data_IF_930132443392
#
_entry.id   IF_930132443392
#
_cell.length_a   1.000
_cell.length_b   1.000
_cell.length_c   1.000
_cell.angle_alpha   90.00
_cell.angle_beta   90.00
_cell.angle_gamma   90.00
#
_symmetry.space_group_name_H-M   'P 1'
#
loop_
_entity.id
_entity.type
_entity.pdbx_description
1 polymer ?
#
# COMPACT_ATOMS: atom_id res chain seq x y z
N UNK A 1 -14.15 -19.90 5.27
CA UNK A 1 -13.86 -19.14 3.77
C UNK A 1 -13.68 -17.56 4.48
N UNK A 2 -12.71 -16.60 3.76
CA UNK A 2 -12.95 -15.20 3.85
C UNK A 2 -13.60 -14.86 3.43
N UNK A 3 -14.78 -14.57 3.29
CA UNK A 3 -15.57 -13.73 2.41
C UNK A 3 -15.61 -12.26 1.83
N UNK A 4 -14.85 -11.15 2.63
CA UNK A 4 -14.34 -10.21 2.24
C UNK A 4 -13.53 -10.54 1.14
N UNK A 5 -12.07 -11.11 1.79
CA UNK A 5 -10.89 -11.92 0.88
C UNK A 5 -11.07 -12.04 -0.12
N UNK A 6 -12.21 -12.61 -0.65
CA UNK A 6 -12.74 -13.29 -1.84
C UNK A 6 -13.21 -11.94 -2.52
N UNK A 7 -14.32 -11.59 -1.66
CA UNK A 7 -14.64 -10.50 -2.51
C UNK A 7 -13.88 -9.16 -3.23
N UNK A 8 -12.81 -8.84 -2.27
CA UNK A 8 -11.75 -7.80 -2.47
C UNK A 8 -11.14 -8.55 -3.95
N UNK A 9 -10.23 -10.05 -4.21
CA UNK A 9 -10.05 -10.32 -5.24
C UNK A 9 -10.42 -10.59 -6.37
N UNK A 10 -11.85 -10.75 -6.01
CA UNK A 10 -12.99 -10.73 -7.56
C UNK A 10 -12.48 -9.07 -7.90
N UNK A 11 -13.49 -8.28 -6.89
CA UNK A 11 -13.19 -7.20 -7.30
C UNK A 11 -12.07 -6.08 -8.16
N UNK A 12 -10.52 -6.65 -7.44
CA UNK A 12 -9.88 -6.22 -7.88
C UNK A 12 -9.58 -6.97 -9.61
N UNK A 13 -9.37 -8.20 -9.71
CA UNK A 13 -9.49 -8.86 -11.16
C UNK A 13 -10.71 -8.46 -12.03
N UNK A 14 -11.94 -8.10 -11.95
CA UNK A 14 -12.64 -7.43 -12.79
C UNK A 14 -12.20 -6.25 -12.95
N UNK A 15 -11.33 -5.05 -11.93
CA UNK A 15 -10.67 -4.22 -12.86
C UNK A 15 -9.82 -4.07 -13.54
N UNK A 16 -8.76 -5.03 -13.37
CA UNK A 16 -7.68 -5.32 -14.25
C UNK A 16 -8.09 -5.57 -15.57
N UNK A 17 -9.04 -6.40 -15.64
CA UNK A 17 -9.78 -7.19 -16.83
C UNK A 17 -10.19 -5.71 -17.87
N UNK A 18 -11.06 -4.95 -16.63
CA UNK A 18 -11.43 -3.78 -17.81
C UNK A 18 -10.70 -2.63 -17.99
N UNK A 19 -9.50 -3.15 -18.10
CA UNK A 19 -8.48 -1.77 -18.49
C UNK A 19 -8.13 -2.00 -19.55
N UNK A 20 -8.90 -1.52 -20.96
CA UNK A 20 -8.59 -1.71 -22.06
C UNK A 20 -8.17 -0.28 -22.64
N UNK A 21 -7.09 -0.31 -22.32
CA UNK A 21 -6.73 1.66 -22.48
C UNK A 21 -4.99 1.28 -22.89
N UNK A 22 -4.21 2.04 -23.65
CA UNK A 22 -3.25 2.08 -24.03
C UNK A 22 -2.23 1.82 -23.16
N UNK A 23 -1.31 0.97 -23.35
CA UNK A 23 0.04 0.49 -22.65
C UNK A 23 0.51 1.01 -21.25
N UNK A 24 0.88 2.39 -21.54
CA UNK A 24 1.57 3.17 -20.19
C UNK A 24 -0.11 3.12 -19.11
N UNK A 25 -1.06 3.31 -19.82
CA UNK A 25 -2.30 3.84 -19.06
C UNK A 25 -2.38 2.37 -18.60
N UNK A 26 -2.60 0.94 -18.85
CA UNK A 26 -2.87 0.28 -18.00
C UNK A 26 -1.78 -0.20 -17.17
N UNK A 27 -0.68 0.12 -17.33
CA UNK A 27 0.62 -0.06 -16.14
C UNK A 27 0.86 0.82 -15.15
N UNK A 28 0.36 1.63 -15.41
CA UNK A 28 0.17 3.00 -14.57
C UNK A 28 -1.40 2.79 -13.09
N UNK A 29 -2.29 2.37 -14.12
CA UNK A 29 -3.93 1.74 -13.06
C UNK A 29 -3.75 0.74 -12.72
N UNK A 30 -2.80 -0.21 -13.17
CA UNK A 30 -2.78 -1.67 -12.73
C UNK A 30 -2.13 -1.56 -11.66
N UNK A 31 -0.66 -0.65 -11.14
CA UNK A 31 0.19 -0.62 -10.74
C UNK A 31 -0.60 0.23 -9.52
N UNK A 32 -1.28 1.32 -9.29
CA UNK A 32 -2.25 1.70 -8.15
C UNK A 32 -3.03 0.70 -7.80
N UNK A 33 -3.98 0.15 -8.45
CA UNK A 33 -4.96 -0.95 -8.40
C UNK A 33 -4.42 -2.60 -7.16
N UNK A 34 -3.01 -3.04 -8.21
CA UNK A 34 -2.69 -3.84 -7.32
C UNK A 34 -2.10 -2.45 -6.27
N UNK A 35 -1.58 -1.86 -5.81
CA UNK A 35 -0.58 -1.93 -4.76
C UNK A 35 -1.98 -1.10 -3.41
N UNK A 36 -3.05 -0.73 -4.11
CA UNK A 36 -4.61 -0.54 -3.24
C UNK A 36 -5.10 -1.86 -2.89
N UNK A 37 -4.91 -2.96 -4.01
CA UNK A 37 -5.04 -4.43 -3.37
C UNK A 37 -4.55 -5.19 -2.51
N UNK A 38 -3.09 -4.94 -2.08
CA UNK A 38 -2.53 -5.33 -1.23
C UNK A 38 -2.32 -4.47 0.08
N UNK A 39 -2.32 -3.39 0.21
CA UNK A 39 -2.97 -3.20 1.49
C UNK A 39 -4.17 -3.37 2.17
N UNK A 40 -5.24 -3.34 1.45
CA UNK A 40 -6.15 -3.61 1.20
C UNK A 40 -6.42 -5.00 2.20
N UNK A 41 -6.02 -6.16 1.31
CA UNK A 41 -5.48 -7.18 1.52
C UNK A 41 -4.97 -7.55 3.03
N UNK A 42 -3.72 -7.00 3.68
CA UNK A 42 -3.32 -6.94 4.61
C UNK A 42 -4.33 -6.42 5.57
N UNK A 43 -5.24 -6.02 5.47
CA UNK A 43 -5.91 -5.32 6.25
C UNK A 43 -6.75 -6.81 6.05
N UNK A 44 -8.05 -7.00 5.49
CA UNK A 44 -8.33 -8.01 5.57
C UNK A 44 -8.09 -9.71 6.40
N UNK A 45 -6.53 -10.17 6.67
CA UNK A 45 -6.14 -10.54 6.99
C UNK A 45 -5.68 -10.20 8.69
N UNK A 46 -5.88 -8.87 8.82
CA UNK A 46 -5.25 -8.60 10.37
C UNK A 46 -3.71 -7.97 10.11
N UNK A 47 -3.22 -7.32 9.15
CA UNK A 47 -1.98 -7.11 9.36
C UNK A 47 -1.93 -5.99 8.89
N UNK A 48 -3.02 -4.72 9.26
CA UNK A 48 -3.14 -3.46 8.75
C UNK A 48 -1.71 -2.83 9.72
N UNK A 49 -0.74 -1.98 8.27
CA UNK A 49 0.06 -1.25 9.06
C UNK A 49 -0.75 -0.05 9.39
N UNK A 50 -0.41 0.61 10.76
CA UNK A 50 -0.56 1.77 11.03
C UNK A 50 -0.19 2.96 10.77
N UNK A 51 -0.89 3.56 9.51
CA UNK A 51 -0.43 4.91 8.88
C UNK A 51 -1.40 5.74 9.22
N UNK A 52 -1.49 6.56 10.13
CA UNK A 52 -2.35 7.70 10.52
C UNK A 52 -1.80 8.26 11.20
N UNK A 53 -0.87 7.62 12.27
CA UNK A 53 -0.05 8.48 13.21
C UNK A 53 1.33 7.77 13.80
N UNK A 54 2.31 8.26 14.09
CA UNK A 54 3.32 7.03 14.39
C UNK A 54 3.11 6.38 15.73
N UNK A 55 3.70 5.13 15.42
CA UNK A 55 2.96 3.48 16.13
C UNK A 55 3.70 3.47 17.84
N UNK A 56 4.77 4.56 17.46
CA UNK A 56 5.59 5.04 18.94
C UNK A 56 5.22 5.82 19.69
N UNK A 57 4.43 6.82 19.42
CA UNK A 57 4.02 7.98 19.91
C UNK A 57 2.62 8.66 19.96
N UNK A 58 2.02 8.00 18.97
CA UNK A 58 0.75 8.45 18.38
C UNK A 58 0.82 10.12 17.81
N UNK A 59 1.78 10.72 17.55
CA UNK A 59 1.70 11.57 16.59
C UNK A 59 1.34 11.30 15.19
N UNK A 60 0.84 13.23 14.42
CA UNK A 60 0.10 13.02 13.64
C UNK A 60 1.00 13.33 12.74
N UNK A 61 2.31 14.60 13.11
CA UNK A 61 2.76 14.95 11.96
C UNK A 61 4.34 14.69 11.79
N UNK A 62 4.90 15.48 11.02
CA UNK A 62 6.27 15.27 10.85
C UNK A 62 6.57 12.76 10.58
N UNK A 63 6.02 12.54 9.88
CA UNK A 63 5.60 11.32 9.89
C UNK A 63 7.00 11.08 8.66
N UNK A 64 8.06 10.26 8.44
CA UNK A 64 9.82 10.06 8.10
C UNK A 64 9.49 9.25 7.18
N UNK A 65 8.88 8.02 8.25
CA UNK A 65 9.32 6.21 8.23
C UNK A 65 8.83 5.19 7.94
N UNK A 66 9.10 4.20 7.97
CA UNK A 66 8.43 3.10 8.34
C UNK A 66 9.05 2.23 8.65
N UNK A 67 8.38 1.27 10.16
CA UNK A 67 8.99 0.10 10.94
C UNK A 67 7.74 -0.47 10.57
N UNK A 68 8.67 -2.02 9.92
CA UNK A 68 7.68 -3.13 9.92
C UNK A 68 8.06 -3.90 11.13
N UNK A 69 9.19 -3.81 12.11
CA UNK A 69 9.21 -4.08 13.40
C UNK A 69 7.91 -4.04 13.94
N UNK A 70 7.76 -2.81 14.33
CA UNK A 70 6.40 -1.73 14.78
C UNK A 70 5.00 -1.86 14.20
N UNK A 71 5.24 -2.40 13.25
CA UNK A 71 3.76 -2.38 12.27
C UNK A 71 3.09 -0.85 11.92
N UNK A 72 4.04 0.23 11.97
CA UNK A 72 3.82 1.04 11.37
C UNK A 72 5.09 2.54 10.91
N UNK A 73 3.96 3.96 10.44
CA UNK A 73 4.73 4.69 10.26
C UNK A 73 5.56 5.78 11.85
N UNK A 74 6.44 6.13 11.49
CA UNK A 74 7.31 6.77 12.88
C UNK A 74 7.71 7.62 12.18
N UNK A 75 7.36 8.99 13.21
CA UNK A 75 7.99 10.49 12.91
C UNK A 75 8.99 10.57 13.14
N UNK A 76 9.68 11.61 12.91
CA UNK A 76 11.27 12.07 12.82
C UNK A 76 12.02 12.19 13.98
N UNK A 77 11.38 12.37 15.81
CA UNK A 77 11.70 12.23 16.88
C UNK A 77 11.84 10.71 17.50
N UNK A 78 10.59 9.71 16.41
CA UNK A 78 10.76 8.93 16.90
C UNK A 78 11.30 7.73 16.18
N UNK A 79 11.67 7.71 15.06
CA UNK A 79 12.44 7.59 14.00
C UNK A 79 13.93 6.74 14.48
N UNK A 80 14.81 5.93 14.34
CA UNK A 80 15.94 4.50 14.78
C UNK A 80 16.52 4.48 13.13
N UNK A 81 17.46 4.21 13.11
CA UNK A 81 18.49 3.64 11.95
C UNK A 81 17.53 2.83 11.21
N UNK A 82 17.44 1.86 12.46
CA UNK A 82 16.53 0.82 11.58
C UNK A 82 15.24 0.87 10.80
N UNK A 83 14.55 2.26 11.09
CA UNK A 83 13.44 2.34 10.28
C UNK A 83 13.44 2.96 9.05
N UNK A 84 13.26 2.59 8.02
CA UNK A 84 13.42 2.95 6.52
C UNK A 84 12.63 4.13 6.10
N UNK A 85 13.45 4.75 5.65
CA UNK A 85 12.48 6.16 5.40
C UNK A 85 11.68 6.16 4.46
N UNK A 86 10.55 7.21 4.17
CA UNK A 86 9.20 7.12 3.98
C UNK A 86 9.16 7.99 3.29
N UNK A 87 9.32 8.63 1.72
CA UNK A 87 8.72 9.92 1.78
C UNK A 87 7.61 10.33 2.05
N UNK A 88 7.28 11.53 2.26
CA UNK A 88 5.82 11.96 2.24
C UNK A 88 4.80 11.96 0.89
N UNK A 89 5.24 11.78 -0.37
CA UNK A 89 4.31 11.62 -1.30
C UNK A 89 4.08 10.00 -1.44
N UNK A 90 5.03 9.18 -0.82
CA UNK A 90 4.65 7.70 -0.59
C UNK A 90 3.75 7.76 0.56
N UNK A 91 3.97 7.97 1.64
CA UNK A 91 3.18 7.94 2.61
C UNK A 91 1.45 8.40 2.41
N UNK A 92 1.49 9.51 2.00
CA UNK A 92 0.21 10.23 1.02
C UNK A 92 -0.19 9.04 0.48
N UNK A 93 0.44 8.53 -0.40
CA UNK A 93 0.06 7.27 -1.52
C UNK A 93 -0.94 6.52 -0.80
N UNK A 94 0.03 5.72 -0.08
CA UNK A 94 -0.37 4.80 0.97
C UNK A 94 -1.53 5.02 1.67
N UNK A 95 -1.47 6.39 1.89
CA UNK A 95 -2.87 6.28 2.81
C UNK A 95 -4.09 6.65 2.14
N UNK A 96 -3.94 7.42 1.12
CA UNK A 96 -5.10 7.45 0.06
C UNK A 96 -5.67 6.14 -0.64
N UNK A 97 -4.50 5.15 -1.58
CA UNK A 97 -4.67 4.06 -1.54
C UNK A 97 -5.84 2.91 -0.77
N UNK A 98 -5.51 2.97 0.12
CA UNK A 98 -6.17 2.04 1.47
C UNK A 98 -7.36 2.90 1.18
N UNK A 99 -7.78 3.91 1.55
CA UNK A 99 -8.85 4.72 1.60
C UNK A 99 -9.82 4.81 0.29
N UNK A 100 -9.69 5.12 -0.51
CA UNK A 100 -9.77 4.63 -1.80
C UNK A 100 -10.70 3.51 -2.48
N UNK A 101 -11.80 3.03 -3.16
CA UNK A 101 -12.69 2.18 -3.43
C UNK A 101 -11.62 1.66 -4.81
N UNK A 102 -11.33 -0.03 -4.85
CA UNK A 102 -10.92 -0.21 -6.35
C UNK A 102 -11.76 0.31 -7.41
N UNK A 103 -13.24 0.71 -7.17
CA UNK A 103 -13.92 1.25 -8.47
C UNK A 103 -13.18 2.26 -8.52
N UNK A 104 -13.22 3.12 -7.99
CA UNK A 104 -13.02 4.55 -8.24
C UNK A 104 -11.50 5.05 -8.47
N UNK A 105 -10.74 3.84 -8.07
CA UNK A 105 -9.47 3.68 -8.44
C UNK A 105 -9.53 3.27 -10.35
N UNK A 106 -10.00 2.73 -10.86
CA UNK A 106 -10.29 1.92 -11.95
C UNK A 106 -10.74 3.16 -12.83
N UNK A 107 -11.68 4.02 -12.27
CA UNK A 107 -12.02 4.97 -13.44
C UNK A 107 -11.37 6.26 -13.51
N UNK A 108 -10.68 6.08 -12.35
CA UNK A 108 -9.66 7.73 -12.49
C UNK A 108 -9.08 8.10 -13.23
N UNK A 109 -8.85 8.66 -13.99
CA UNK A 109 -7.53 9.62 -14.82
C UNK A 109 -6.31 8.96 -14.70
N UNK A 110 -5.58 8.92 -15.30
CA UNK A 110 -4.02 8.25 -14.84
C UNK A 110 -3.02 9.67 -14.53
N UNK A 111 -3.63 10.78 -14.61
CA UNK A 111 -2.89 11.85 -13.90
C UNK A 111 -3.54 11.91 -12.80
N UNK A 112 -4.28 11.63 -12.47
CA UNK A 112 -5.09 11.81 -10.66
C UNK A 112 -4.64 10.40 -10.21
N UNK A 113 -4.09 9.37 -10.35
CA UNK A 113 -3.29 8.41 -9.85
C UNK A 113 -2.98 8.69 -8.65
N UNK A 114 -2.82 8.68 -7.29
CA UNK A 114 -1.44 8.74 -6.39
C UNK A 114 -0.32 7.76 -6.46
N UNK A 115 -0.11 6.77 -7.25
CA UNK A 115 0.69 5.98 -7.25
C UNK A 115 1.33 5.91 -8.84
N UNK A 116 3.00 5.84 -8.63
CA UNK A 116 3.99 5.84 -9.51
C UNK A 116 5.13 4.48 -9.25
N UNK A 117 5.87 4.07 -10.28
CA UNK A 117 6.50 3.20 -10.65
C UNK A 117 7.39 2.93 -9.18
N UNK A 118 7.68 4.31 -8.61
CA UNK A 118 8.41 4.12 -7.89
C UNK A 118 7.99 4.08 -6.70
N UNK A 119 7.09 4.92 -6.50
CA UNK A 119 6.10 4.56 -5.22
C UNK A 119 5.57 3.32 -5.12
N UNK A 120 4.89 2.67 -5.69
CA UNK A 120 4.59 1.75 -6.34
C UNK A 120 5.27 0.19 -5.49
N UNK A 121 7.05 0.33 -6.28
CA UNK A 121 8.62 -0.40 -5.47
C UNK A 121 8.49 -0.43 -4.14
N UNK A 122 8.26 0.78 -3.87
CA UNK A 122 8.46 0.60 -1.92
C UNK A 122 7.16 0.21 -1.41
N UNK A 123 6.20 0.64 -1.68
CA UNK A 123 4.81 0.13 -0.81
C UNK A 123 4.82 -1.29 -1.01
N UNK A 124 5.17 -1.86 -2.20
CA UNK A 124 5.35 -3.65 -2.45
C UNK A 124 6.39 -4.15 -0.76
N UNK A 125 7.41 -3.31 -0.97
CA UNK A 125 8.22 -3.64 -0.41
C UNK A 125 7.78 -3.48 1.43
N UNK A 126 7.17 -2.27 1.48
CA UNK A 126 6.30 -2.17 2.95
C UNK A 126 5.37 -3.60 2.97
N UNK A 127 4.65 -3.42 1.79
CA UNK A 127 3.65 -4.78 2.27
C UNK A 127 4.76 -6.45 2.65
N UNK A 128 5.54 -6.93 1.97
CA UNK A 128 6.35 -7.33 1.89
C UNK A 128 6.99 -7.53 3.33
N UNK A 129 7.67 -6.74 4.23
CA UNK A 129 8.25 -6.27 5.19
C UNK A 129 6.65 -6.68 5.72
N UNK A 130 5.92 -5.94 6.08
CA UNK A 130 5.12 -6.61 6.61
C UNK A 130 4.68 -7.69 6.89
N UNK A 131 4.48 -8.77 6.09
CA UNK A 131 4.34 -10.22 6.11
C UNK A 131 5.10 -10.81 6.47
N UNK A 132 6.26 -10.42 6.44
CA UNK A 132 7.85 -10.81 6.76
C UNK A 132 7.48 -10.27 8.57
N UNK A 133 7.63 -9.45 8.95
CA UNK A 133 7.71 -9.16 10.51
C UNK A 133 6.39 -10.00 11.12
N UNK A 134 5.40 -9.91 10.57
CA UNK A 134 3.72 -10.51 11.75
C UNK A 134 3.04 -11.35 10.67
N UNK A 135 3.43 -11.93 9.88
CA UNK A 135 3.16 -13.50 9.51
C UNK A 135 4.14 -14.03 9.73
N UNK A 136 5.52 -14.02 9.37
CA UNK A 136 6.78 -14.89 9.33
C UNK A 136 6.41 -15.41 8.34
N UNK A 137 5.74 -14.94 7.09
CA UNK A 137 5.74 -15.24 5.21
C UNK A 137 6.48 -14.10 4.98
N UNK A 138 7.87 -14.79 3.99
CA UNK A 138 8.55 -14.27 3.28
C UNK A 138 7.67 -13.87 1.40
N UNK A 139 7.26 -12.70 1.40
CA UNK A 139 6.18 -12.43 0.18
C UNK A 139 7.25 -12.56 -0.77
N UNK A 140 6.93 -12.75 -1.83
CA UNK A 140 8.38 -13.19 -3.15
C UNK A 140 8.14 -11.73 -3.81
N UNK A 141 8.84 -10.91 -4.03
CA UNK A 141 8.91 -10.11 -4.98
C UNK A 141 8.47 -10.94 -6.49
N UNK A 142 7.80 -10.30 -7.83
CA UNK A 142 7.68 -10.93 -8.75
C UNK A 142 8.76 -9.87 -9.70
N UNK A 143 10.11 -10.45 -10.35
CA UNK A 143 11.14 -10.21 -11.02
C UNK A 143 10.39 -9.25 -11.91
#
# INVERSE_FOLDING_TARGET
PNDPMHHLLRSFLTHLDGAAADPLTVEMRGGALLAACELKLLHAIGLTPQLGSCVRCGDTVGIVAYSAADGGVVCSTCRTPEDRYLAAATHAAAVELLRTALAEIASRDVAGLPDAPTRRAILADIVAETCTAHAGITARRPV
#
